data_IF_965225300371
#
_entry.id   IF_965225300371
#
_cell.length_a   1.000
_cell.length_b   1.000
_cell.length_c   1.000
_cell.angle_alpha   90.00
_cell.angle_beta   90.00
_cell.angle_gamma   90.00
#
_symmetry.space_group_name_H-M   'P 1'
#
loop_
_entity.id
_entity.type
_entity.pdbx_description
1 polymer ?
#
# COMPACT_ATOMS: atom_id res chain seq x y z
N UNK A 1 1.82 16.46 17.37
CA UNK A 1 0.88 15.74 16.32
C UNK A 1 1.17 14.32 16.40
N UNK A 2 -0.22 13.46 16.51
CA UNK A 2 0.20 12.06 16.58
C UNK A 2 0.76 11.51 15.20
N UNK A 3 2.16 11.04 14.90
CA UNK A 3 2.20 10.39 13.12
C UNK A 3 1.68 9.18 13.10
N UNK A 4 1.09 9.02 12.24
CA UNK A 4 0.59 7.66 11.52
C UNK A 4 1.23 7.19 9.93
N UNK A 5 1.96 6.13 10.29
CA UNK A 5 2.87 5.79 8.90
C UNK A 5 1.90 4.47 8.28
N UNK A 6 1.74 4.76 7.44
CA UNK A 6 0.76 3.30 6.37
C UNK A 6 1.90 3.15 5.77
N UNK A 7 2.05 1.32 5.75
CA UNK A 7 2.90 0.89 4.99
C UNK A 7 2.03 -0.26 3.82
N UNK A 8 2.27 -0.74 2.62
CA UNK A 8 1.36 -1.91 2.45
C UNK A 8 1.67 -1.71 0.37
N UNK A 9 0.61 -2.64 0.29
CA UNK A 9 0.65 -2.92 -1.35
C UNK A 9 -1.06 -2.26 -1.50
N UNK A 10 -0.91 -2.68 -2.73
CA UNK A 10 -2.35 -2.07 -3.74
C UNK A 10 -3.91 -2.44 -2.66
N UNK A 11 -4.06 -2.98 -2.02
CA UNK A 11 -5.08 -3.18 -0.95
C UNK A 11 -5.09 -1.91 -0.26
N UNK A 12 -3.82 -1.38 0.66
CA UNK A 12 -3.63 -0.25 0.99
C UNK A 12 -3.77 1.60 0.42
N UNK A 13 -2.85 0.83 -0.68
CA UNK A 13 -2.94 2.21 -1.35
C UNK A 13 -4.12 2.43 -1.95
N UNK A 14 -4.92 1.69 -2.34
CA UNK A 14 -6.32 1.76 -2.83
C UNK A 14 -6.66 2.16 -4.70
N UNK A 15 -5.76 1.62 -6.21
CA UNK A 15 -5.97 1.74 -6.65
C UNK A 15 -7.56 1.74 -7.78
N UNK A 16 -7.39 2.95 -8.28
CA UNK A 16 -9.00 3.23 -8.85
C UNK A 16 -9.97 4.07 -8.11
N UNK A 17 -9.66 4.29 -6.71
CA UNK A 17 -10.16 4.96 -5.67
C UNK A 17 -9.98 6.39 -6.40
N UNK A 18 -10.99 7.61 -6.54
CA UNK A 18 -10.36 9.29 -7.15
C UNK A 18 -10.44 9.89 -5.90
N UNK A 19 -10.50 10.76 -5.66
CA UNK A 19 -9.14 11.15 -6.48
C UNK A 19 -7.68 10.41 -6.08
N UNK A 20 -6.50 10.52 -6.68
CA UNK A 20 -5.52 10.11 -6.72
C UNK A 20 -4.86 11.29 -5.39
N UNK A 21 -3.91 10.48 -4.79
CA UNK A 21 -3.08 11.15 -3.58
C UNK A 21 -2.08 12.33 -4.38
N UNK A 22 -2.28 13.71 -4.13
CA UNK A 22 -1.20 14.89 -4.52
C UNK A 22 -0.18 13.70 -4.08
N UNK A 23 1.09 14.12 -5.15
CA UNK A 23 2.70 14.05 -5.04
C UNK A 23 2.99 12.65 -4.58
N UNK A 24 2.04 11.20 -4.79
CA UNK A 24 1.93 10.18 -4.80
C UNK A 24 2.65 9.97 -6.25
N UNK A 25 3.83 8.73 -6.89
CA UNK A 25 3.97 8.43 -7.66
C UNK A 25 2.62 7.66 -8.48
N UNK A 26 1.95 7.60 -9.70
CA UNK A 26 1.26 7.44 -10.47
C UNK A 26 1.10 6.01 -10.07
N UNK A 27 2.39 4.86 -10.33
CA UNK A 27 2.70 3.63 -10.27
C UNK A 27 2.22 3.26 -8.86
N UNK A 28 2.63 3.89 -7.73
CA UNK A 28 2.05 3.78 -6.44
C UNK A 28 0.39 2.99 -6.35
N UNK A 29 -0.14 3.93 -7.08
CA UNK A 29 -1.93 3.71 -7.34
C UNK A 29 -2.26 4.57 -6.26
N UNK A 30 -1.69 5.44 -5.85
CA UNK A 30 -2.24 5.52 -4.27
C UNK A 30 -3.03 6.83 -4.28
N UNK A 31 -4.26 6.26 -3.68
CA UNK A 31 -5.95 7.22 -3.82
C UNK A 31 -5.87 8.27 -2.21
N UNK A 32 -6.38 9.30 -2.63
CA UNK A 32 -6.43 9.93 -1.72
C UNK A 32 -7.55 9.79 -0.29
N UNK A 33 -8.57 8.79 -1.51
CA UNK A 33 -9.70 8.09 -0.52
C UNK A 33 -9.85 6.41 0.20
N UNK A 34 -8.34 6.25 0.18
CA UNK A 34 -8.02 4.94 0.75
C UNK A 34 -8.39 4.69 2.16
N UNK A 35 -8.28 3.55 2.65
CA UNK A 35 -8.40 3.42 4.02
C UNK A 35 -7.27 4.00 5.03
N UNK A 36 -5.99 4.25 4.81
CA UNK A 36 -5.05 5.18 5.90
C UNK A 36 -5.85 6.29 5.92
N UNK A 37 -5.62 7.39 4.77
CA UNK A 37 -6.59 8.46 4.86
C UNK A 37 -7.69 8.78 5.20
N UNK A 38 -8.77 7.78 5.39
CA UNK A 38 -9.92 7.79 6.35
C UNK A 38 -9.65 7.27 7.79
N UNK A 39 -9.21 6.28 7.87
CA UNK A 39 -8.58 6.04 9.67
C UNK A 39 -7.60 7.60 10.35
N UNK A 40 -6.59 8.39 9.11
CA UNK A 40 -5.94 9.32 9.81
C UNK A 40 -6.69 10.77 10.04
N UNK A 41 -7.93 10.12 9.18
CA UNK A 41 -8.65 11.69 9.44
C UNK A 41 -9.86 11.26 10.49
N UNK A 42 -10.12 10.03 10.63
CA UNK A 42 -10.95 9.72 12.14
C UNK A 42 -10.41 9.75 13.25
N UNK A 43 -9.07 9.59 12.98
CA UNK A 43 -8.14 9.91 14.94
C UNK A 43 -7.62 10.73 14.60
N UNK A 44 -8.14 11.63 14.10
CA UNK A 44 -7.10 13.34 13.65
C UNK A 44 -5.42 13.25 13.98
N UNK A 45 -4.93 11.94 13.05
CA UNK A 45 -3.33 11.64 12.84
C UNK A 45 -2.51 12.37 11.69
N UNK A 46 -1.39 12.53 11.72
CA UNK A 46 -1.01 13.30 10.49
C UNK A 46 0.03 11.80 9.83
N UNK A 47 -0.98 11.85 8.50
CA UNK A 47 -0.70 10.75 7.91
C UNK A 47 0.61 10.85 6.72
N UNK A 48 1.72 9.87 7.06
CA UNK A 48 2.81 9.59 6.17
C UNK A 48 2.04 8.17 5.39
N UNK A 49 1.42 8.31 4.11
CA UNK A 49 1.16 7.03 3.44
C UNK A 49 2.91 6.90 2.53
N UNK A 50 3.12 5.73 3.08
CA UNK A 50 3.73 5.32 1.54
C UNK A 50 3.16 3.93 1.10
N UNK A 51 1.98 3.59 1.10
CA UNK A 51 1.70 2.63 0.13
C UNK A 51 1.96 2.44 -0.91
N UNK A 52 2.56 1.70 -1.84
CA UNK A 52 2.64 1.46 -3.33
C UNK A 52 2.15 -0.13 -3.79
N UNK A 53 1.03 0.08 -4.35
CA UNK A 53 0.48 -1.18 -5.32
C UNK A 53 1.62 -2.01 -6.11
N UNK A 54 1.30 -2.95 -5.56
CA UNK A 54 2.67 -4.54 -6.05
C UNK A 54 3.46 -4.74 -5.28
N UNK A 55 4.04 -3.94 -4.34
CA UNK A 55 4.36 -4.34 -3.33
C UNK A 55 4.59 -5.89 -2.34
N UNK A 56 5.30 -6.41 -2.22
CA UNK A 56 5.95 -7.59 -1.47
C UNK A 56 6.45 -6.97 -0.38
N UNK A 57 6.48 -8.53 0.55
CA UNK A 57 7.40 -8.60 1.89
C UNK A 57 8.86 -8.03 1.45
N UNK A 58 9.72 -7.78 0.33
CA UNK A 58 10.79 -7.97 0.15
C UNK A 58 11.04 -6.14 0.05
N UNK A 59 9.94 -5.94 -0.91
CA UNK A 59 9.72 -4.09 -0.98
C UNK A 59 9.28 -3.11 -0.08
N UNK A 60 9.06 -3.77 1.46
CA UNK A 60 8.59 -3.21 2.80
C UNK A 60 9.90 -3.65 2.87
N UNK A 61 10.62 -4.29 3.22
CA UNK A 61 11.68 -4.23 4.37
C UNK A 61 13.01 -4.05 3.93
N UNK A 62 13.67 -4.21 2.38
CA UNK A 62 15.02 -4.36 2.13
C UNK A 62 14.93 -3.66 0.97
N UNK A 63 14.02 -4.25 0.08
CA UNK A 63 14.25 -3.68 -1.81
C UNK A 63 13.94 -2.51 -2.10
N UNK A 64 14.45 -1.84 -3.09
CA UNK A 64 13.38 -0.34 -3.61
C UNK A 64 12.35 -1.25 -4.53
N UNK A 65 11.37 -0.06 -4.77
CA UNK A 65 10.55 -0.24 -5.66
C UNK A 65 10.45 0.64 -6.48
N UNK A 66 10.53 0.51 -7.85
CA UNK A 66 10.78 1.57 -8.86
C UNK A 66 11.59 3.19 -8.30
N UNK A 67 12.88 2.57 -7.69
CA UNK A 67 13.49 3.75 -7.00
C UNK A 67 13.17 4.34 -6.22
N UNK A 68 11.61 3.97 -5.03
CA UNK A 68 11.77 4.68 -4.03
C UNK A 68 12.43 3.51 -3.25
N UNK A 69 13.08 3.93 -1.81
CA UNK A 69 13.69 3.14 -0.85
C UNK A 69 12.28 2.10 0.09
N UNK A 70 12.89 1.09 0.41
CA UNK A 70 12.13 0.20 1.67
C UNK A 70 11.05 0.92 1.95
N UNK A 71 10.16 0.42 2.14
CA UNK A 71 9.08 1.23 3.15
C UNK A 71 8.77 1.36 4.23
N UNK A 72 9.89 0.60 4.90
CA UNK A 72 10.49 -0.09 6.56
C UNK A 72 11.08 1.48 7.34
N UNK A 73 11.96 2.17 5.76
CA UNK A 73 12.91 3.29 6.07
C UNK A 73 12.01 4.84 6.48
N UNK A 74 10.71 4.88 6.38
CA UNK A 74 10.27 5.92 7.26
C UNK A 74 9.67 5.82 8.02
N UNK A 75 9.57 4.55 8.92
CA UNK A 75 9.67 4.32 10.35
C UNK A 75 10.73 5.34 11.31
N UNK A 76 10.67 6.09 12.22
CA UNK A 76 11.98 6.70 12.89
C UNK A 76 11.60 6.53 14.35
N UNK A 77 10.44 5.78 15.11
CA UNK A 77 9.89 5.58 16.31
C UNK A 77 9.23 6.87 17.21
N UNK A 78 8.68 7.90 16.21
CA UNK A 78 8.02 8.53 16.56
C UNK A 78 6.03 8.15 16.27
N UNK A 79 5.61 7.36 15.65
CA UNK A 79 4.69 6.90 15.27
C UNK A 79 3.66 6.53 16.23
N UNK A 80 2.51 6.81 16.46
CA UNK A 80 1.38 6.84 16.99
C UNK A 80 0.89 5.52 16.97
N UNK A 81 1.14 5.18 15.00
CA UNK A 81 -0.20 4.06 14.56
C UNK A 81 1.25 3.69 13.47
N UNK A 82 1.25 2.58 13.18
CA UNK A 82 1.14 1.77 12.30
C UNK A 82 0.72 0.85 11.44
N UNK A 83 0.23 0.74 10.39
CA UNK A 83 -0.75 0.24 9.60
C UNK A 83 -0.16 -0.35 8.12
N UNK A 84 0.38 -2.03 8.30
CA UNK A 84 0.74 -2.82 7.32
C UNK A 84 -0.07 -3.51 6.85
N UNK A 85 -0.27 -3.51 5.28
CA UNK A 85 -1.23 -4.74 4.24
C UNK A 85 -0.37 -5.07 3.25
N UNK A 86 0.38 -6.45 3.97
CA UNK A 86 1.72 -6.89 2.76
C UNK A 86 1.09 -8.12 2.86
N UNK A 87 2.04 -9.05 1.74
CA UNK A 87 1.58 -10.19 1.44
C UNK A 87 1.02 -10.87 0.48
N UNK A 88 -0.10 -10.25 -0.25
CA UNK A 88 -0.64 -10.66 -1.22
C UNK A 88 0.23 -10.91 -2.53
N UNK A 89 0.95 -10.18 -2.91
CA UNK A 89 1.76 -10.33 -3.89
C UNK A 89 2.72 -10.95 -3.59
N UNK A 90 3.36 -11.81 -2.82
CA UNK A 90 4.31 -12.77 -2.67
C UNK A 90 3.83 -14.00 -2.90
N UNK A 91 2.03 -14.13 -2.56
CA UNK A 91 1.74 -15.59 -2.62
C UNK A 91 0.86 -15.66 -3.65
N UNK A 92 0.55 -14.78 -4.92
CA UNK A 92 -0.01 -14.51 -6.18
C UNK A 92 -0.92 -14.39 -6.01
N UNK A 93 -1.55 -13.42 -5.14
CA UNK A 93 -3.00 -13.88 -4.94
C UNK A 93 -3.85 -13.84 -5.85
N UNK A 94 -3.89 -12.55 -6.38
CA UNK A 94 -4.28 -11.38 -7.62
C UNK A 94 -4.29 -12.49 -8.75
N UNK A 95 -3.02 -12.56 -9.37
CA UNK A 95 -2.86 -13.93 -10.57
C UNK A 95 -3.46 -14.84 -9.82
N UNK A 96 -3.82 -15.61 -9.32
CA UNK A 96 -4.11 -16.92 -8.90
C UNK A 96 -5.63 -16.43 -8.91
N UNK A 97 -6.71 -16.00 -8.44
CA UNK A 97 -7.73 -15.42 -8.47
C UNK A 97 -8.28 -15.19 -9.77
N UNK A 98 -7.31 -14.52 -10.81
CA UNK A 98 -7.63 -14.52 -12.29
C UNK A 98 -7.38 -15.63 -12.42
N UNK A 99 -6.62 -16.46 -12.23
CA UNK A 99 -6.46 -17.93 -13.34
C UNK A 99 -7.68 -18.62 -13.04
N UNK A 100 -8.05 -18.59 -11.56
CA UNK A 100 -9.26 -19.01 -10.95
C UNK A 100 -10.57 -18.63 -11.27
N UNK A 101 -10.81 -17.53 -12.27
CA UNK A 101 -11.88 -17.17 -12.91
C UNK A 101 -11.85 -17.43 -14.20
N UNK A 102 -10.76 -18.17 -15.09
CA UNK A 102 -10.44 -18.94 -16.31
C UNK A 102 -12.18 -19.69 -16.78
N UNK A 103 -12.31 -19.80 -17.85
CA UNK A 103 -13.34 -21.05 -18.10
C UNK A 103 -12.86 -22.26 -18.14
N UNK A 104 -13.27 -23.30 -17.46
CA UNK A 104 -12.61 -24.91 -17.30
C UNK A 104 -11.71 -25.06 -18.31
N UNK A 105 -11.99 -24.75 -19.74
CA UNK A 105 -10.91 -25.10 -20.44
C UNK A 105 -9.36 -24.77 -20.34
N UNK A 106 -9.19 -23.47 -20.02
CA UNK A 106 -8.44 -22.84 -19.94
C UNK A 106 -8.01 -22.81 -18.33
N UNK A 107 -8.83 -23.42 -17.41
CA UNK A 107 -8.37 -22.86 -16.10
C UNK A 107 -7.30 -24.16 -15.86
#
# INVERSE_FOLDING_TARGET
MNRYVALGSSMAAGPGIRPSAPGAPRAAGRSARNYPHLVAHALGLDLCDVTFSGATTAHLLSERQRGVPPQIETLNGSEALVTITIGGNDVGYVPLLMAAALPGPLR
#
